data_IF_387125029606
#
_entry.id   IF_387125029606
#
_cell.length_a   1.000
_cell.length_b   1.000
_cell.length_c   1.000
_cell.angle_alpha   90.00
_cell.angle_beta   90.00
_cell.angle_gamma   90.00
#
_symmetry.space_group_name_H-M   'P 1'
#
loop_
_entity.id
_entity.type
_entity.pdbx_description
1 polymer ?
#
# COMPACT_ATOMS: atom_id res chain seq x y z
N UNK A 1 -1.83 50.77 -43.85
CA UNK A 1 -3.16 51.01 -43.95
C UNK A 1 -4.18 50.22 -42.62
N UNK A 2 -4.79 50.86 -41.83
CA UNK A 2 -6.21 51.59 -41.56
C UNK A 2 -7.17 50.92 -42.32
N UNK A 3 -7.83 50.33 -41.72
CA UNK A 3 -9.29 50.82 -41.58
C UNK A 3 -9.78 49.56 -40.22
N UNK A 4 -10.28 49.86 -38.87
CA UNK A 4 -11.83 51.11 -38.70
C UNK A 4 -13.27 50.16 -38.76
N UNK A 5 -13.53 50.18 -37.33
CA UNK A 5 -14.82 50.90 -37.49
C UNK A 5 -15.98 49.27 -37.04
N UNK A 6 -16.69 49.22 -36.31
CA UNK A 6 -18.06 49.47 -35.89
C UNK A 6 -18.43 49.14 -34.57
N UNK A 7 -19.01 50.10 -33.32
CA UNK A 7 -19.49 49.50 -31.95
C UNK A 7 -20.70 49.31 -32.36
N UNK A 8 -21.62 48.18 -31.93
CA UNK A 8 -23.26 48.27 -31.89
C UNK A 8 -23.23 47.63 -30.32
N UNK A 9 -23.78 48.85 -29.48
CA UNK A 9 -24.64 48.70 -28.18
C UNK A 9 -25.32 48.20 -28.36
N UNK A 10 -25.67 46.90 -27.68
CA UNK A 10 -26.86 45.90 -27.41
C UNK A 10 -27.27 45.80 -25.94
N UNK A 11 -28.44 46.94 -25.37
CA UNK A 11 -29.27 47.48 -24.10
C UNK A 11 -29.60 45.52 -23.42
N UNK A 12 -28.85 45.94 -21.72
CA UNK A 12 -28.92 44.66 -21.17
C UNK A 12 -30.80 44.33 -20.79
N UNK A 13 -31.39 43.73 -21.78
CA UNK A 13 -32.84 43.15 -21.40
C UNK A 13 -32.72 42.27 -20.41
N UNK A 14 -33.15 42.86 -19.38
CA UNK A 14 -33.96 42.02 -17.48
C UNK A 14 -34.78 40.90 -17.91
N UNK A 15 -34.57 39.58 -18.09
CA UNK A 15 -35.87 39.22 -18.10
C UNK A 15 -35.17 37.87 -17.25
N UNK A 16 -36.43 37.32 -15.82
CA UNK A 16 -36.55 36.49 -15.40
C UNK A 16 -36.06 35.49 -14.71
N UNK A 17 -35.04 35.88 -13.44
CA UNK A 17 -34.91 34.93 -12.41
C UNK A 17 -35.44 34.43 -12.09
N UNK A 18 -36.57 33.61 -12.68
CA UNK A 18 -37.16 32.80 -11.06
C UNK A 18 -37.00 31.06 -12.64
N UNK A 19 -36.88 30.81 -13.84
CA UNK A 19 -36.64 29.82 -14.45
C UNK A 19 -35.38 29.55 -14.77
N UNK A 20 -34.38 29.77 -14.39
CA UNK A 20 -33.06 29.44 -14.93
C UNK A 20 -32.48 28.05 -13.44
N UNK A 21 -33.46 28.48 -12.33
CA UNK A 21 -32.87 27.42 -11.32
C UNK A 21 -33.53 26.27 -10.91
N UNK A 22 -34.57 25.89 -12.04
CA UNK A 22 -35.17 24.65 -12.23
C UNK A 22 -33.96 23.90 -13.45
N UNK A 23 -33.78 24.46 -14.50
CA UNK A 23 -33.13 23.52 -15.15
C UNK A 23 -31.64 23.16 -14.65
N UNK A 24 -31.25 23.63 -13.70
CA UNK A 24 -29.88 23.34 -13.65
C UNK A 24 -29.94 21.95 -12.39
N UNK A 25 -31.41 21.65 -11.93
CA UNK A 25 -31.15 20.06 -11.20
C UNK A 25 -31.14 18.92 -11.99
N UNK A 26 -31.14 18.83 -13.13
CA UNK A 26 -31.82 17.93 -14.00
C UNK A 26 -30.52 17.45 -14.46
N UNK A 27 -29.48 17.87 -14.68
CA UNK A 27 -28.05 17.25 -15.58
C UNK A 27 -27.01 17.33 -14.42
N UNK A 28 -27.39 16.55 -13.48
CA UNK A 28 -26.57 15.81 -12.41
C UNK A 28 -26.16 14.69 -13.34
N UNK A 29 -24.75 14.14 -13.66
CA UNK A 29 -24.62 13.10 -14.36
C UNK A 29 -25.00 12.04 -13.96
N UNK A 30 -26.08 10.88 -13.91
CA UNK A 30 -26.31 9.91 -13.07
C UNK A 30 -25.23 8.75 -13.33
N UNK A 31 -24.38 8.97 -13.55
CA UNK A 31 -23.25 8.02 -14.25
C UNK A 31 -21.87 8.63 -13.15
N UNK A 32 -21.36 8.03 -12.31
CA UNK A 32 -20.25 7.93 -11.62
C UNK A 32 -19.26 7.99 -12.84
N UNK A 33 -18.47 8.77 -12.84
CA UNK A 33 -17.06 8.82 -13.76
C UNK A 33 -16.44 7.81 -13.61
N UNK A 34 -16.05 7.02 -14.57
CA UNK A 34 -15.21 5.44 -15.03
C UNK A 34 -14.28 5.24 -13.98
N UNK A 35 -13.16 6.55 -13.75
CA UNK A 35 -12.07 6.82 -12.86
C UNK A 35 -12.71 6.24 -11.57
N UNK A 36 -13.51 6.75 -10.87
CA UNK A 36 -14.37 7.02 -9.90
C UNK A 36 -14.99 5.59 -9.52
N UNK A 37 -15.27 4.52 -10.44
CA UNK A 37 -15.88 3.06 -10.30
C UNK A 37 -14.56 2.28 -10.23
N UNK A 38 -13.18 2.56 -11.43
CA UNK A 38 -12.56 1.70 -10.90
C UNK A 38 -11.20 2.07 -9.74
N UNK A 39 -11.77 2.68 -9.15
CA UNK A 39 -10.72 3.11 -7.68
C UNK A 39 -11.29 2.43 -6.55
N UNK A 40 -12.80 2.80 -6.66
CA UNK A 40 -13.97 1.89 -5.51
C UNK A 40 -13.48 0.45 -5.74
N UNK A 41 -13.12 0.10 -7.27
CA UNK A 41 -13.44 -1.50 -7.90
C UNK A 41 -11.97 -2.29 -6.87
N UNK A 42 -10.76 -1.65 -7.25
CA UNK A 42 -9.51 -1.72 -7.00
C UNK A 42 -9.22 -1.67 -5.24
N UNK A 43 -9.93 -0.66 -4.43
CA UNK A 43 -10.33 -0.21 -3.21
C UNK A 43 -10.72 -1.42 -2.45
N UNK A 44 -12.02 -2.09 -3.16
CA UNK A 44 -12.44 -3.39 -2.43
C UNK A 44 -12.02 -4.20 -2.30
N UNK A 45 -11.15 -4.49 -3.88
CA UNK A 45 -9.96 -5.80 -4.04
C UNK A 45 -9.24 -5.98 -3.28
N UNK A 46 -8.36 -4.63 -2.53
CA UNK A 46 -7.49 -4.70 -2.04
C UNK A 46 -7.76 -5.21 -0.91
N UNK A 47 -9.31 -4.53 -0.36
CA UNK A 47 -9.79 -5.01 1.49
C UNK A 47 -10.03 -6.02 1.27
N UNK A 48 -10.88 -6.62 0.75
CA UNK A 48 -10.93 -8.62 0.57
C UNK A 48 -9.80 -8.90 -0.11
N UNK A 49 -8.33 -8.83 -0.40
CA UNK A 49 -7.29 -9.25 -0.22
C UNK A 49 -6.66 -9.62 1.27
N UNK A 50 -6.95 -8.92 1.86
CA UNK A 50 -6.05 -8.39 3.01
C UNK A 50 -7.11 -9.09 4.11
N UNK A 51 -8.19 -9.37 4.09
CA UNK A 51 -9.07 -10.20 5.01
C UNK A 51 -9.20 -11.60 4.46
N UNK A 52 -8.69 -11.99 3.29
CA UNK A 52 -8.41 -13.27 3.17
C UNK A 52 -6.81 -13.90 3.81
N UNK A 53 -5.86 -12.81 3.19
CA UNK A 53 -4.65 -12.82 3.44
C UNK A 53 -4.32 -13.09 5.13
N UNK A 54 -5.20 -12.26 5.59
CA UNK A 54 -4.92 -12.70 7.47
C UNK A 54 -5.54 -13.80 7.86
N UNK A 55 -6.21 -14.52 7.06
CA UNK A 55 -6.97 -16.04 7.50
C UNK A 55 -5.80 -17.25 6.55
N UNK A 56 -5.56 -16.36 5.68
CA UNK A 56 -4.23 -17.60 5.47
C UNK A 56 -2.77 -17.09 5.64
N UNK A 57 -2.52 -16.95 6.91
CA UNK A 57 -1.22 -16.51 7.46
C UNK A 57 -0.62 -15.32 8.08
N UNK A 58 -1.52 -14.43 7.02
CA UNK A 58 -0.76 -12.71 7.25
C UNK A 58 -1.10 -12.56 8.97
N UNK A 59 -2.13 -12.88 9.42
CA UNK A 59 -2.06 -12.76 11.06
C UNK A 59 -1.64 -13.42 11.92
N UNK A 60 -1.09 -14.40 11.52
CA UNK A 60 0.07 -15.62 12.41
C UNK A 60 1.41 -14.72 12.20
N UNK A 61 1.75 -14.60 11.24
CA UNK A 61 2.95 -14.44 10.48
C UNK A 61 3.39 -12.99 11.43
N UNK A 62 2.61 -11.84 11.27
CA UNK A 62 2.19 -11.06 11.66
C UNK A 62 2.81 -10.57 13.38
N UNK A 63 1.51 -11.25 14.00
CA UNK A 63 2.13 -11.97 15.41
C UNK A 63 3.70 -12.43 15.66
N UNK A 64 4.25 -13.09 14.90
CA UNK A 64 5.87 -13.58 14.94
C UNK A 64 6.48 -12.27 15.14
N UNK A 65 6.43 -11.27 13.84
CA UNK A 65 7.05 -10.36 14.00
C UNK A 65 6.89 -9.33 15.24
N UNK A 66 6.23 -8.66 15.44
CA UNK A 66 5.59 -8.42 16.91
C UNK A 66 6.01 -8.69 18.15
N UNK A 67 5.90 -10.56 18.24
CA UNK A 67 6.81 -11.22 19.48
C UNK A 67 8.45 -11.12 19.55
N UNK A 68 8.95 -11.68 18.20
CA UNK A 68 9.98 -11.48 18.36
C UNK A 68 10.98 -9.88 18.13
N UNK A 69 10.30 -8.93 17.45
CA UNK A 69 10.60 -7.85 17.79
C UNK A 69 10.80 -7.35 19.22
N UNK A 70 9.85 -7.33 19.72
CA UNK A 70 9.44 -7.60 20.73
C UNK A 70 10.70 -7.69 21.64
N UNK A 71 11.00 -9.34 21.60
CA UNK A 71 12.28 -10.07 22.11
C UNK A 71 13.65 -9.07 21.84
N UNK A 72 13.85 -8.65 20.81
CA UNK A 72 14.68 -7.93 20.36
C UNK A 72 14.83 -6.85 21.30
N UNK A 73 13.46 -5.37 21.17
CA UNK A 73 14.31 -4.06 21.99
C UNK A 73 14.11 -4.78 23.32
N UNK A 74 14.72 -5.63 23.75
CA UNK A 74 14.54 -5.79 25.11
C UNK A 74 16.20 -5.33 26.03
N UNK A 75 16.62 -5.95 24.65
CA UNK A 75 18.86 -5.87 24.57
C UNK A 75 18.75 -4.37 23.58
N UNK A 76 19.53 -2.77 24.59
CA UNK A 76 19.48 -1.91 23.38
C UNK A 76 20.35 -2.28 22.13
N UNK A 77 21.03 -3.06 21.98
CA UNK A 77 21.19 -3.78 20.69
C UNK A 77 21.02 -3.74 19.35
N UNK A 78 20.11 -4.99 20.40
CA UNK A 78 18.27 -5.22 19.28
C UNK A 78 17.54 -4.19 19.17
N UNK A 79 17.79 -3.12 20.15
CA UNK A 79 16.34 -1.83 19.44
C UNK A 79 16.23 -1.75 17.96
N UNK A 80 17.22 -1.54 16.90
CA UNK A 80 17.01 -1.05 15.50
C UNK A 80 16.98 -2.21 14.85
N UNK A 81 16.81 -3.66 14.81
CA UNK A 81 16.42 -4.70 14.72
C UNK A 81 14.91 -5.01 15.46
N UNK A 82 14.48 -4.44 16.33
CA UNK A 82 12.91 -5.16 16.87
C UNK A 82 12.14 -3.96 16.32
N UNK A 83 12.77 -2.37 16.07
CA UNK A 83 11.95 -1.40 15.45
C UNK A 83 11.77 -2.14 13.73
N UNK A 84 12.49 -2.54 13.48
CA UNK A 84 12.40 -3.23 12.09
C UNK A 84 11.36 -4.20 11.61
N UNK A 85 11.40 -5.07 12.60
CA UNK A 85 10.40 -6.00 13.10
C UNK A 85 9.44 -5.48 13.22
N UNK A 86 8.46 -4.62 13.84
CA UNK A 86 7.40 -4.11 14.39
C UNK A 86 6.92 -3.62 12.91
N UNK A 87 8.16 -2.76 11.91
CA UNK A 87 7.74 -2.12 10.29
C UNK A 87 7.43 -3.28 9.59
N UNK A 88 7.97 -4.60 9.51
CA UNK A 88 7.31 -5.77 9.06
C UNK A 88 6.14 -6.04 9.89
N UNK A 89 6.04 -6.03 10.76
CA UNK A 89 4.57 -6.80 11.13
C UNK A 89 3.42 -5.77 10.70
N UNK A 90 3.40 -4.53 10.72
CA UNK A 90 2.56 -3.50 10.07
C UNK A 90 2.27 -4.61 8.75
N UNK A 91 3.51 -3.96 7.82
CA UNK A 91 2.78 -4.58 6.46
C UNK A 91 2.43 -6.22 6.35
N UNK A 92 2.90 -6.97 7.35
CA UNK A 92 2.41 -8.54 7.49
C UNK A 92 1.06 -8.66 7.66
N UNK A 93 0.79 -7.57 8.27
CA UNK A 93 -0.86 -7.66 8.76
C UNK A 93 -2.26 -6.93 7.41
N UNK A 94 -1.52 -6.04 6.76
CA UNK A 94 -2.11 -4.86 5.78
C UNK A 94 -0.91 -4.94 4.48
N UNK A 95 -0.61 -6.34 3.48
CA UNK A 95 0.40 -6.00 2.48
C UNK A 95 -0.57 -5.57 0.96
N UNK A 96 -2.18 -5.77 1.44
CA UNK A 96 -2.46 -5.24 -0.11
C UNK A 96 -2.46 -4.01 -0.02
N UNK A 97 -1.95 -3.22 -0.85
CA UNK A 97 -2.20 -1.39 -0.75
C UNK A 97 -1.24 -0.69 -0.12
N UNK A 98 0.33 -1.58 0.38
CA UNK A 98 1.44 -0.49 0.41
C UNK A 98 2.35 -0.96 -0.94
N UNK A 99 3.72 -0.46 -1.45
CA UNK A 99 4.22 -0.61 -1.65
C UNK A 99 5.91 -0.38 -0.86
N UNK A 100 6.82 -1.06 -1.46
CA UNK A 100 8.14 -1.39 -0.85
C UNK A 100 8.95 -1.01 -2.08
N UNK A 101 9.50 -0.02 -2.01
CA UNK A 101 10.58 0.58 -2.36
C UNK A 101 12.08 0.94 -1.56
N UNK A 102 12.78 1.20 -2.30
CA UNK A 102 14.46 1.26 -1.65
C UNK A 102 14.14 2.30 -0.79
N UNK A 103 14.62 2.97 -0.08
CA UNK A 103 14.55 4.44 0.67
C UNK A 103 16.44 4.97 0.51
N UNK A 104 16.53 5.74 -0.48
CA UNK A 104 17.46 6.68 -0.87
C UNK A 104 18.56 7.11 0.27
N UNK A 105 17.67 7.46 0.91
CA UNK A 105 18.21 8.27 3.04
C UNK A 105 18.57 7.42 3.37
N UNK A 106 18.28 6.10 3.64
CA UNK A 106 19.07 5.29 4.91
C UNK A 106 19.59 4.20 4.15
N UNK A 107 20.98 4.80 4.39
CA UNK A 107 21.99 4.28 4.91
C UNK A 107 22.97 3.17 4.01
N UNK A 108 23.26 2.96 2.83
CA UNK A 108 24.00 2.92 1.78
C UNK A 108 24.79 1.68 2.68
N UNK A 109 26.18 1.75 2.68
CA UNK A 109 26.88 1.04 3.31
C UNK A 109 26.46 0.30 4.80
N UNK A 110 25.97 0.96 5.88
CA UNK A 110 25.07 0.77 7.19
C UNK A 110 24.06 -0.04 7.23
N UNK A 111 23.14 -0.01 5.70
CA UNK A 111 21.71 -0.81 5.85
C UNK A 111 22.57 -1.83 5.19
N UNK A 112 23.59 -2.29 4.23
CA UNK A 112 24.53 -3.38 3.80
C UNK A 112 24.59 -4.24 5.46
N UNK A 113 25.48 -3.46 6.24
CA UNK A 113 26.08 -4.71 7.15
C UNK A 113 24.71 -4.75 7.72
N UNK A 114 24.06 -3.68 8.50
CA UNK A 114 22.72 -4.50 9.08
C UNK A 114 22.07 -5.27 8.68
N UNK A 115 21.95 -5.26 7.44
CA UNK A 115 21.28 -6.67 6.67
C UNK A 115 22.29 -8.07 6.52
N UNK A 116 23.48 -8.03 6.40
CA UNK A 116 24.28 -8.74 6.95
C UNK A 116 24.15 -9.72 8.47
N UNK A 117 24.24 -8.73 9.40
CA UNK A 117 24.18 -8.88 10.41
C UNK A 117 22.65 -9.42 11.07
N UNK A 118 21.67 -9.17 10.34
CA UNK A 118 20.33 -9.26 10.53
C UNK A 118 20.01 -11.24 9.64
N UNK A 119 20.66 -11.09 8.61
CA UNK A 119 20.57 -12.64 8.07
C UNK A 119 21.41 -13.55 8.76
N UNK A 120 22.10 -13.44 9.52
CA UNK A 120 22.54 -14.35 10.50
C UNK A 120 21.91 -14.24 11.32
N UNK A 121 21.12 -13.11 12.41
CA UNK A 121 20.39 -13.08 13.49
C UNK A 121 18.98 -13.85 13.99
N UNK A 122 18.43 -13.43 12.73
CA UNK A 122 16.57 -13.98 12.29
C UNK A 122 15.87 -14.06 11.06
N UNK A 123 16.88 -13.76 9.79
CA UNK A 123 16.29 -13.00 8.67
C UNK A 123 16.02 -14.48 7.93
N UNK A 124 16.90 -15.44 8.24
CA UNK A 124 16.50 -17.02 7.66
C UNK A 124 15.18 -17.53 8.35
N UNK A 125 15.12 -17.89 9.58
CA UNK A 125 14.22 -17.65 9.80
C UNK A 125 12.55 -17.40 10.18
N UNK A 126 12.60 -16.07 9.67
CA UNK A 126 11.80 -15.59 9.33
C UNK A 126 11.55 -15.80 7.78
N UNK A 127 12.29 -15.52 6.80
CA UNK A 127 12.15 -16.14 5.34
C UNK A 127 11.79 -17.49 5.06
N UNK A 128 11.84 -18.43 5.90
CA UNK A 128 11.63 -19.87 5.93
C UNK A 128 10.12 -19.75 6.43
N UNK A 129 9.48 -18.99 7.46
CA UNK A 129 8.16 -19.22 7.86
C UNK A 129 7.68 -18.57 6.51
N UNK A 130 7.90 -17.78 5.91
CA UNK A 130 7.19 -16.98 5.06
C UNK A 130 7.07 -18.60 3.90
N UNK A 131 7.90 -18.97 3.76
CA UNK A 131 8.39 -19.66 2.28
C UNK A 131 7.52 -20.73 2.70
N UNK A 132 7.35 -21.22 4.16
CA UNK A 132 6.47 -22.26 4.22
C UNK A 132 5.09 -21.93 4.22
N UNK A 133 4.39 -20.65 4.38
CA UNK A 133 3.10 -20.41 4.46
C UNK A 133 2.87 -20.11 2.91
N UNK A 134 3.83 -19.56 1.99
CA UNK A 134 3.92 -19.78 0.55
C UNK A 134 3.56 -20.77 0.06
N UNK A 135 4.35 -21.89 0.31
CA UNK A 135 3.93 -23.08 -0.51
C UNK A 135 3.05 -23.51 -0.12
N UNK A 136 2.15 -23.34 1.51
CA UNK A 136 1.20 -23.68 1.96
C UNK A 136 -0.01 -23.76 0.87
N UNK A 137 -0.11 -21.79 0.63
CA UNK A 137 -1.14 -21.07 -0.23
C UNK A 137 -0.98 -21.67 -1.38
N UNK A 138 -0.24 -22.15 -1.83
CA UNK A 138 0.23 -22.96 -3.46
C UNK A 138 -0.47 -23.92 -3.27
N UNK A 139 -1.19 -24.70 -2.75
CA UNK A 139 -1.92 -26.11 -2.99
C UNK A 139 -2.89 -25.76 -3.13
N UNK A 140 -3.72 -25.00 -3.27
CA UNK A 140 -4.66 -24.52 -3.74
C UNK A 140 -4.94 -23.45 -4.44
N UNK A 141 -5.75 -23.26 -5.82
CA UNK A 141 -6.09 -22.46 -7.01
C UNK A 141 -5.88 -21.29 -6.36
N UNK A 142 -7.07 -20.96 -5.20
CA UNK A 142 -6.74 -19.57 -4.58
C UNK A 142 -6.23 -19.13 -4.04
N UNK A 143 -5.03 -20.01 -3.39
CA UNK A 143 -4.15 -19.39 -2.48
C UNK A 143 -3.16 -18.98 -3.09
N UNK A 144 -2.62 -19.44 -4.63
CA UNK A 144 -1.85 -19.17 -5.53
C UNK A 144 -1.40 -17.20 -5.19
N UNK A 145 -1.77 -16.20 -5.68
CA UNK A 145 -1.96 -15.09 -5.23
C UNK A 145 -1.49 -14.97 -4.05
N UNK A 146 -2.07 -15.54 -2.74
CA UNK A 146 -1.49 -15.31 -1.46
C UNK A 146 -0.03 -15.93 -1.21
N UNK A 147 0.41 -17.06 -1.68
CA UNK A 147 1.58 -17.65 -1.66
C UNK A 147 2.43 -16.81 -2.43
N UNK A 148 2.57 -15.76 -3.70
CA UNK A 148 3.11 -15.25 -4.30
C UNK A 148 3.65 -13.96 -3.36
N UNK A 149 2.64 -13.37 -2.72
CA UNK A 149 2.70 -12.64 -1.73
C UNK A 149 3.78 -12.89 -0.46
N UNK A 150 3.65 -14.23 0.19
CA UNK A 150 4.41 -14.43 1.08
C UNK A 150 6.40 -14.89 0.38
N UNK A 151 5.90 -15.48 -0.75
CA UNK A 151 7.71 -15.18 -1.31
C UNK A 151 8.50 -13.87 -1.38
N UNK A 152 7.14 -13.10 -2.01
CA UNK A 152 7.96 -11.58 -1.63
C UNK A 152 8.16 -11.09 -0.44
N UNK A 153 7.32 -11.32 0.41
CA UNK A 153 7.51 -10.88 1.71
C UNK A 153 9.68 -11.83 2.49
N UNK A 154 8.97 -13.04 2.07
CA UNK A 154 10.18 -13.65 2.47
C UNK A 154 11.41 -13.37 1.80
N UNK A 155 11.72 -12.48 0.66
CA UNK A 155 12.88 -11.60 0.59
C UNK A 155 12.78 -10.77 1.33
N UNK A 156 11.72 -10.05 1.15
CA UNK A 156 12.06 -8.73 2.14
C UNK A 156 12.38 -8.90 3.82
N UNK A 157 12.25 -9.95 4.33
CA UNK A 157 12.38 -10.40 5.20
C UNK A 157 14.16 -10.62 5.48
N UNK A 158 14.73 -10.74 4.67
CA UNK A 158 16.04 -11.06 4.45
C UNK A 158 16.95 -9.61 4.34
N UNK A 159 16.18 -8.77 3.54
CA UNK A 159 17.04 -7.94 3.33
C UNK A 159 15.76 -6.50 3.89
N UNK A 160 15.54 -6.33 5.15
CA UNK A 160 14.50 -5.49 5.44
C UNK A 160 14.88 -4.06 5.78
N UNK A 161 16.37 -3.57 6.23
CA UNK A 161 17.42 -2.25 6.23
C UNK A 161 17.28 -1.93 4.33
N UNK A 162 17.01 -0.05 4.69
CA UNK A 162 17.20 0.49 3.37
C UNK A 162 15.80 0.12 2.62
N UNK A 163 14.72 -0.02 3.20
CA UNK A 163 13.60 -0.47 2.40
C UNK A 163 12.20 0.84 2.69
N UNK A 164 11.37 1.36 2.65
CA UNK A 164 10.31 2.50 2.75
C UNK A 164 9.74 1.90 2.87
N UNK A 165 8.65 1.81 3.18
CA UNK A 165 6.96 1.23 2.93
C UNK A 165 6.16 2.50 3.15
N UNK A 166 5.08 2.36 1.73
CA UNK A 166 4.67 3.85 1.18
C UNK A 166 3.22 3.35 1.16
#
# INVERSE_FOLDING_TARGET
MQKHREIARGTPEKEGTAGSFVIKLHSVPREVPSQFRETSYLSTMKFLGNILWLLLGGLVVSFYYAFVGLLYCISIIGIPFGLQLFKMAGLALWPFGHDVQPDTNDGGCLAILMNVIWILCGGIEIALLHIGFGVFCCLTIVGIPFGIQHFKMALLALVPFGKKIS
#
